data_IF_662943685071
#
_entry.id   IF_662943685071
#
_cell.length_a   1.000
_cell.length_b   1.000
_cell.length_c   1.000
_cell.angle_alpha   90.00
_cell.angle_beta   90.00
_cell.angle_gamma   90.00
#
_symmetry.space_group_name_H-M   'P 1'
#
loop_
_entity.id
_entity.type
_entity.pdbx_description
1 polymer ?
#
# COMPACT_ATOMS: atom_id res chain seq x y z
N UNK A 1 0.81 -25.70 -15.19
CA UNK A 1 -0.29 -25.82 -13.99
C UNK A 1 0.18 -25.83 -12.46
N UNK A 2 0.24 -24.80 -12.38
CA UNK A 2 1.49 -24.35 -11.03
C UNK A 2 0.88 -23.14 -9.62
N UNK A 3 -0.31 -22.82 -10.25
CA UNK A 3 -0.51 -21.16 -9.83
C UNK A 3 -1.32 -21.49 -8.22
N UNK A 4 -1.15 -22.85 -7.99
CA UNK A 4 -1.80 -23.01 -6.64
C UNK A 4 -0.80 -22.95 -5.50
N UNK A 5 -0.89 -21.33 -4.31
CA UNK A 5 -0.81 -22.16 -3.07
C UNK A 5 -0.62 -20.98 -2.07
N UNK A 6 -0.83 -19.99 -2.53
CA UNK A 6 0.02 -18.63 -1.42
C UNK A 6 -1.22 -18.70 0.21
N UNK A 7 -2.71 -19.17 -0.04
CA UNK A 7 -3.80 -19.06 0.37
C UNK A 7 -3.45 -21.04 1.12
N UNK A 8 -3.47 -21.46 0.34
CA UNK A 8 -3.24 -23.03 1.55
C UNK A 8 -1.79 -23.08 2.38
N UNK A 9 -0.94 -22.95 1.51
CA UNK A 9 0.57 -22.87 2.78
C UNK A 9 0.29 -21.31 3.51
N UNK A 10 -0.48 -20.62 3.36
CA UNK A 10 -1.01 -19.72 4.29
C UNK A 10 -1.66 -20.12 5.64
N UNK A 11 -2.54 -21.20 5.17
CA UNK A 11 -3.37 -22.09 6.68
C UNK A 11 -2.75 -22.32 7.39
N UNK A 12 -1.70 -23.37 7.29
CA UNK A 12 -0.38 -23.78 8.30
C UNK A 12 0.30 -22.62 9.08
N UNK A 13 0.29 -21.51 8.92
CA UNK A 13 0.40 -20.57 10.05
C UNK A 13 0.19 -20.69 11.70
N UNK A 14 1.22 -21.46 12.62
CA UNK A 14 0.56 -21.82 13.92
C UNK A 14 0.96 -20.50 14.91
N UNK A 15 1.55 -19.96 14.47
CA UNK A 15 1.83 -18.56 15.14
C UNK A 15 1.54 -17.02 14.62
N UNK A 16 1.34 -15.91 15.03
CA UNK A 16 0.88 -14.60 14.75
C UNK A 16 1.99 -14.30 14.19
N UNK A 17 2.29 -13.20 13.10
CA UNK A 17 2.78 -12.85 12.00
C UNK A 17 4.15 -12.66 12.45
N UNK A 18 4.98 -12.85 12.05
CA UNK A 18 6.32 -12.67 11.49
C UNK A 18 7.15 -12.88 10.03
N UNK A 19 8.35 -11.96 10.52
CA UNK A 19 8.51 -12.04 9.02
C UNK A 19 9.23 -13.14 8.32
N UNK A 20 9.55 -14.34 8.86
CA UNK A 20 10.03 -15.70 8.50
C UNK A 20 9.20 -16.40 7.36
N UNK A 21 7.72 -16.17 7.88
CA UNK A 21 6.55 -16.28 6.79
C UNK A 21 6.47 -15.63 6.06
N UNK A 22 6.55 -14.63 5.89
CA UNK A 22 6.63 -13.74 4.84
C UNK A 22 7.82 -14.28 3.90
N UNK A 23 9.11 -14.59 4.26
CA UNK A 23 10.32 -15.00 3.75
C UNK A 23 10.21 -16.36 3.05
N UNK A 24 9.54 -17.19 4.03
CA UNK A 24 9.04 -18.68 3.23
C UNK A 24 8.25 -18.30 2.25
N UNK A 25 6.93 -17.79 2.00
CA UNK A 25 5.74 -17.34 1.03
C UNK A 25 6.66 -16.66 -0.09
N UNK A 26 7.69 -15.66 0.15
CA UNK A 26 7.99 -14.96 -1.02
C UNK A 26 9.25 -16.31 -1.51
N UNK A 27 9.97 -17.02 -0.98
CA UNK A 27 10.79 -17.51 -1.42
C UNK A 27 10.64 -18.86 -2.18
N UNK A 28 9.73 -19.54 -1.54
CA UNK A 28 8.90 -21.03 -2.10
C UNK A 28 7.79 -21.33 -2.64
N UNK A 29 7.06 -19.61 -3.15
CA UNK A 29 6.16 -19.68 -3.90
C UNK A 29 5.97 -18.75 -5.05
N UNK A 30 6.56 -17.57 -4.59
CA UNK A 30 6.08 -16.04 -5.11
C UNK A 30 7.15 -16.24 -6.02
N UNK A 31 8.45 -16.15 -5.52
CA UNK A 31 9.32 -16.46 -6.87
C UNK A 31 9.51 -17.09 -7.58
N UNK A 32 8.93 -18.66 -7.67
CA UNK A 32 8.72 -19.97 -8.49
C UNK A 32 7.50 -19.59 -9.26
N UNK A 33 6.76 -18.53 -8.79
CA UNK A 33 5.82 -18.14 -10.06
C UNK A 33 5.62 -16.85 -10.10
N UNK A 34 7.16 -16.05 -10.62
CA UNK A 34 7.02 -14.63 -11.32
C UNK A 34 6.34 -14.04 -10.81
N UNK A 35 6.08 -14.05 -9.48
CA UNK A 35 4.98 -12.95 -9.19
C UNK A 35 5.77 -11.21 -8.83
N UNK A 36 5.43 -10.13 -9.31
CA UNK A 36 6.15 -8.99 -9.90
C UNK A 36 5.75 -7.75 -8.44
N UNK A 37 4.53 -8.26 -7.75
CA UNK A 37 4.42 -7.09 -6.38
C UNK A 37 4.24 -8.20 -5.15
N UNK A 38 4.72 -8.09 -4.28
CA UNK A 38 4.87 -8.65 -2.69
C UNK A 38 3.69 -7.39 -2.20
N UNK A 39 2.51 -7.92 -1.94
CA UNK A 39 1.45 -6.71 -0.80
C UNK A 39 1.45 -7.37 0.27
N UNK A 40 2.09 -6.10 1.11
CA UNK A 40 2.04 -6.71 2.41
C UNK A 40 2.46 -5.57 3.52
N UNK A 41 0.92 -5.66 4.52
CA UNK A 41 1.07 -4.90 5.67
C UNK A 41 2.49 -3.95 6.43
N UNK A 42 3.36 -4.55 6.88
CA UNK A 42 4.31 -4.03 7.49
C UNK A 42 5.81 -4.35 5.88
N UNK A 43 5.35 -4.33 5.06
CA UNK A 43 6.67 -4.25 3.75
C UNK A 43 7.68 -3.69 4.22
N UNK A 44 7.59 -1.98 4.96
CA UNK A 44 8.40 -1.60 4.76
C UNK A 44 9.28 -1.75 5.63
N UNK A 45 9.57 -2.80 6.95
CA UNK A 45 9.98 -3.22 7.57
C UNK A 45 10.63 -4.97 7.01
N UNK A 46 9.89 -5.33 6.79
CA UNK A 46 9.72 -6.46 5.80
C UNK A 46 11.19 -6.13 5.08
N UNK A 47 10.83 -5.40 4.19
CA UNK A 47 11.99 -5.05 2.74
C UNK A 47 13.31 -4.56 3.03
N UNK A 48 13.84 -3.85 3.97
CA UNK A 48 14.36 -3.44 4.67
C UNK A 48 15.12 -4.75 5.39
N UNK A 49 14.56 -5.64 6.21
CA UNK A 49 15.16 -6.91 7.03
C UNK A 49 15.49 -7.94 5.72
N UNK A 50 14.91 -8.19 4.46
CA UNK A 50 15.33 -8.90 3.07
C UNK A 50 16.13 -8.12 2.66
N UNK A 51 16.79 -6.73 2.74
CA UNK A 51 17.91 -6.54 2.21
C UNK A 51 19.34 -6.70 2.89
N UNK A 52 19.30 -6.75 3.94
CA UNK A 52 20.52 -7.16 4.97
C UNK A 52 20.50 -8.65 4.98
N UNK A 53 19.22 -9.80 5.01
CA UNK A 53 19.67 -10.77 5.03
C UNK A 53 19.35 -11.97 3.67
N UNK A 54 18.62 -11.52 3.01
CA UNK A 54 18.51 -12.70 1.86
C UNK A 54 18.13 -11.40 0.69
N UNK A 55 19.45 -10.34 -0.36
CA UNK A 55 19.37 -9.61 -1.14
C UNK A 55 19.04 -9.84 -2.91
N UNK A 56 19.55 -11.08 -2.82
CA UNK A 56 19.16 -11.43 -3.87
C UNK A 56 17.61 -12.09 -4.17
N UNK A 57 16.96 -12.79 -3.00
CA UNK A 57 15.44 -12.94 -3.64
C UNK A 57 14.53 -11.27 -3.48
N UNK A 58 14.95 -10.59 -3.75
CA UNK A 58 14.39 -9.42 -4.35
C UNK A 58 14.63 -9.07 -5.46
N UNK A 59 15.29 -9.68 -6.25
CA UNK A 59 15.74 -9.62 -7.59
C UNK A 59 14.18 -10.10 -8.14
N UNK A 60 13.62 -9.18 -9.34
CA UNK A 60 12.46 -9.26 -10.14
C UNK A 60 11.14 -8.81 -9.34
N UNK A 61 11.10 -8.32 -8.37
CA UNK A 61 10.11 -8.23 -7.13
C UNK A 61 9.52 -7.19 -6.60
N UNK A 62 8.93 -6.26 -6.89
CA UNK A 62 8.33 -5.11 -5.83
C UNK A 62 7.52 -5.28 -5.00
N UNK A 63 7.77 -4.45 -3.57
CA UNK A 63 7.35 -4.33 -2.65
C UNK A 63 5.84 -3.17 -2.66
N UNK A 64 4.81 -3.70 -2.19
CA UNK A 64 3.43 -2.95 -2.29
C UNK A 64 3.00 -2.89 -1.06
N UNK A 65 2.79 -1.56 -0.92
CA UNK A 65 1.75 -1.16 0.58
C UNK A 65 0.24 -2.33 -0.06
N UNK A 66 -0.72 -2.01 0.42
CA UNK A 66 -2.07 -2.20 0.80
C UNK A 66 -2.88 -0.49 0.32
N UNK A 67 -3.75 -0.33 -0.07
CA UNK A 67 -4.38 0.87 -0.31
C UNK A 67 -5.07 1.25 1.16
N UNK A 68 -5.66 0.50 1.97
CA UNK A 68 -5.78 1.02 3.43
C UNK A 68 -5.38 1.09 4.57
N UNK A 69 -3.93 -0.39 4.38
CA UNK A 69 -3.37 -0.34 5.57
C UNK A 69 -2.49 0.71 5.15
N UNK A 70 -1.81 0.99 4.20
CA UNK A 70 -0.50 1.96 3.74
C UNK A 70 -0.90 3.48 4.66
N UNK A 71 -2.38 3.74 4.39
CA UNK A 71 -2.81 5.07 4.69
C UNK A 71 -2.74 5.52 6.41
N UNK A 72 -1.78 3.90 7.39
CA UNK A 72 -1.83 3.63 8.74
C UNK A 72 -0.20 3.96 8.47
N UNK A 73 0.24 3.61 7.61
CA UNK A 73 1.90 4.31 7.50
C UNK A 73 2.27 5.64 7.33
N UNK A 74 3.43 6.01 7.94
CA UNK A 74 4.06 7.38 7.18
C UNK A 74 3.79 8.02 5.96
N UNK A 75 4.22 8.76 5.93
CA UNK A 75 4.09 9.45 4.45
C UNK A 75 5.06 9.20 3.61
N UNK A 76 6.28 9.10 3.96
CA UNK A 76 7.38 8.49 2.91
C UNK A 76 7.35 6.80 2.97
N UNK A 77 6.89 6.08 3.56
CA UNK A 77 6.84 4.61 3.79
C UNK A 77 5.30 4.89 2.61
N UNK A 78 4.16 5.76 2.45
CA UNK A 78 3.22 5.71 1.71
C UNK A 78 3.71 5.55 0.15
N UNK A 79 4.46 6.82 0.14
CA UNK A 79 5.39 7.34 -1.04
C UNK A 79 6.21 6.11 -1.70
N UNK A 80 7.14 5.83 -0.80
CA UNK A 80 8.13 4.70 -1.23
C UNK A 80 7.11 3.26 -1.43
N UNK A 81 6.58 3.05 -1.07
CA UNK A 81 5.88 1.41 -1.30
C UNK A 81 4.58 1.33 -1.68
N UNK A 82 3.82 2.86 -1.79
CA UNK A 82 2.33 3.04 -2.21
C UNK A 82 2.41 2.12 -3.07
N UNK A 83 1.20 0.67 -3.48
CA UNK A 83 1.31 -0.01 -4.79
C UNK A 83 0.44 0.63 -5.53
N UNK A 84 -0.12 1.48 -5.58
CA UNK A 84 -0.73 2.33 -6.73
C UNK A 84 0.30 3.14 -7.52
N UNK A 85 1.17 3.31 -6.80
CA UNK A 85 2.20 4.32 -7.41
C UNK A 85 3.07 3.31 -8.33
N UNK A 86 2.78 2.38 -8.35
CA UNK A 86 4.10 1.37 -9.14
C UNK A 86 3.05 0.86 -10.21
N UNK A 87 4.06 1.09 -11.93
CA UNK A 87 3.95 0.51 -12.81
C UNK A 87 3.74 -0.99 -12.72
N UNK A 88 2.48 -1.31 -13.37
CA UNK A 88 2.60 -2.77 -13.20
C UNK A 88 1.29 -3.35 -12.04
N UNK A 89 1.14 -2.48 -11.18
CA UNK A 89 0.40 -2.83 -9.44
C UNK A 89 -1.24 -2.85 -10.38
N UNK A 90 -1.64 -2.94 -11.53
CA UNK A 90 -2.92 -2.97 -12.15
C UNK A 90 -4.56 -2.80 -11.51
N UNK A 91 -4.03 -1.06 -10.50
CA UNK A 91 -4.95 -0.53 -9.87
C UNK A 91 -5.34 -1.79 -8.52
N UNK A 92 -4.32 -2.94 -8.34
CA UNK A 92 -4.97 -3.79 -7.39
C UNK A 92 -4.48 -2.94 -5.57
N UNK A 93 -5.88 -3.73 -5.06
CA UNK A 93 -5.92 -3.05 -3.61
C UNK A 93 -5.23 -3.49 -2.74
N UNK A 94 -4.56 -4.40 -3.01
CA UNK A 94 -3.93 -5.02 -1.89
C UNK A 94 -4.26 -5.73 -1.05
N UNK A 95 -5.55 -5.88 -0.84
CA UNK A 95 -6.32 -5.80 0.49
C UNK A 95 -6.89 -7.32 0.20
N UNK A 96 -6.25 -7.94 -0.72
CA UNK A 96 -6.71 -9.83 -1.31
C UNK A 96 -6.46 -10.50 0.09
N UNK A 97 -5.77 -10.88 0.86
CA UNK A 97 -5.53 -11.32 1.92
C UNK A 97 -6.76 -11.17 3.01
N UNK A 98 -7.31 -9.44 2.91
CA UNK A 98 -8.17 -9.47 4.03
C UNK A 98 -9.61 -9.91 3.06
N UNK A 99 -9.71 -9.92 2.07
CA UNK A 99 -10.11 -10.59 1.40
C UNK A 99 -10.87 -11.98 1.77
N UNK A 100 -9.78 -12.89 1.73
CA UNK A 100 -10.02 -14.22 1.86
C UNK A 100 -10.36 -14.66 3.06
N UNK A 101 -9.64 -13.98 4.38
CA UNK A 101 -10.32 -13.69 5.59
C UNK A 101 -11.68 -13.33 5.77
N UNK A 102 -11.89 -12.37 5.12
CA UNK A 102 -13.53 -12.16 5.04
C UNK A 102 -14.56 -13.41 4.66
N UNK A 103 -13.76 -13.99 3.68
CA UNK A 103 -14.35 -15.34 3.73
C UNK A 103 -14.51 -16.60 4.26
N UNK A 104 -13.42 -16.68 4.81
CA UNK A 104 -13.17 -18.00 5.58
C UNK A 104 -13.80 -17.75 7.14
N UNK A 105 -13.71 -16.34 7.43
CA UNK A 105 -14.41 -15.92 8.72
C UNK A 105 -16.22 -16.48 8.91
N UNK A 106 -16.89 -16.64 7.96
CA UNK A 106 -18.15 -16.91 7.85
C UNK A 106 -18.42 -18.61 8.29
N UNK A 107 -17.15 -19.37 8.13
CA UNK A 107 -16.49 -20.92 8.21
C UNK A 107 -16.83 -21.10 9.94
N UNK A 108 -16.41 -19.96 10.54
CA UNK A 108 -15.98 -19.82 11.76
C UNK A 108 -17.21 -20.66 12.50
N UNK A 109 -18.66 -20.37 11.88
CA UNK A 109 -19.80 -20.82 12.81
C UNK A 109 -19.92 -22.02 12.47
N UNK A 110 -20.27 -22.21 11.67
CA UNK A 110 -20.44 -23.93 10.44
C UNK A 110 -19.24 -24.75 11.12
N UNK A 111 -17.98 -24.28 10.78
CA UNK A 111 -16.51 -25.35 11.47
C UNK A 111 -16.91 -25.89 13.31
N UNK A 112 -17.50 -24.80 14.01
CA UNK A 112 -17.25 -24.58 15.38
C UNK A 112 -17.35 -25.85 16.12
N UNK A 113 -18.55 -26.80 15.54
CA UNK A 113 -18.35 -28.24 16.18
C UNK A 113 -17.68 -29.65 15.34
N UNK A 114 -16.76 -28.93 14.70
CA UNK A 114 -16.69 -30.40 13.83
C UNK A 114 -15.32 -30.58 14.31
N UNK A 115 -14.81 -31.87 14.31
CA UNK A 115 -13.58 -32.70 14.84
C UNK A 115 -12.43 -31.29 14.17
N UNK A 116 -11.12 -31.08 15.02
CA UNK A 116 -10.12 -30.59 14.27
C UNK A 116 -9.90 -31.18 12.74
N UNK A 117 -10.01 -32.54 12.84
CA UNK A 117 -9.20 -33.00 11.26
C UNK A 117 -10.65 -32.29 10.03
N UNK A 118 -11.55 -32.52 11.06
CA UNK A 118 -12.64 -32.56 9.59
C UNK A 118 -12.81 -30.71 9.53
N UNK A 119 -12.60 -30.05 10.54
CA UNK A 119 -12.37 -29.02 10.48
C UNK A 119 -11.36 -28.03 9.26
N UNK A 120 -10.19 -28.61 9.62
CA UNK A 120 -8.94 -28.48 8.94
C UNK A 120 -9.10 -28.53 7.18
N UNK A 121 -9.72 -29.80 6.74
CA UNK A 121 -10.28 -30.08 5.76
C UNK A 121 -11.42 -29.00 4.64
N UNK A 122 -12.38 -29.00 5.38
CA UNK A 122 -12.94 -27.64 5.42
C UNK A 122 -12.67 -26.38 5.26
N UNK A 123 -11.53 -26.18 5.99
CA UNK A 123 -10.88 -24.49 5.40
C UNK A 123 -10.33 -24.83 4.80
N UNK A 124 -9.80 -25.84 4.22
CA UNK A 124 -8.55 -26.06 2.92
C UNK A 124 -9.43 -26.47 1.64
N UNK A 125 -10.73 -27.16 1.54
CA UNK A 125 -11.37 -26.76 0.59
C UNK A 125 -11.85 -25.63 -0.45
N UNK A 126 -12.68 -24.89 1.29
CA UNK A 126 -13.10 -23.34 0.92
C UNK A 126 -11.50 -22.44 0.21
N UNK A 127 -10.44 -22.41 0.63
CA UNK A 127 -9.36 -21.92 0.07
C UNK A 127 -9.30 -22.81 -1.09
N UNK A 128 -9.25 -23.87 -1.35
CA UNK A 128 -9.45 -23.82 -2.98
C UNK A 128 -10.45 -23.74 -3.55
N UNK A 129 -11.41 -23.41 -3.10
CA UNK A 129 -12.52 -23.33 -4.36
C UNK A 129 -12.42 -21.48 -4.70
N UNK A 130 -12.06 -20.66 -3.33
CA UNK A 130 -11.85 -19.40 -3.42
C UNK A 130 -10.52 -18.92 -4.36
N UNK A 131 -9.29 -19.84 -4.31
CA UNK A 131 -8.24 -19.48 -5.21
C UNK A 131 -8.88 -20.34 -7.24
N UNK A 132 -9.92 -20.96 -6.98
CA UNK A 132 -10.27 -21.15 -8.19
C UNK A 132 -11.51 -20.05 -8.61
N UNK A 133 -11.86 -19.40 -8.03
CA UNK A 133 -12.94 -18.11 -8.08
C UNK A 133 -11.56 -17.33 -8.94
N UNK A 134 -10.88 -16.93 -7.74
CA UNK A 134 -9.95 -16.12 -8.39
C UNK A 134 -9.44 -15.97 -9.70
N UNK A 135 -8.98 -17.43 -10.37
CA UNK A 135 -8.54 -17.55 -11.28
C UNK A 135 -9.30 -17.40 -12.86
N UNK A 136 -10.84 -17.76 -12.26
CA UNK A 136 -11.77 -18.22 -12.93
C UNK A 136 -12.33 -16.10 -13.22
N UNK A 137 -12.38 -15.55 -12.07
CA UNK A 137 -12.68 -14.04 -12.63
C UNK A 137 -11.43 -12.84 -12.98
N UNK A 138 -10.11 -13.35 -13.10
CA UNK A 138 -9.43 -12.81 -12.99
C UNK A 138 -9.31 -11.67 -14.53
N UNK A 139 -9.60 -12.45 -15.67
CA UNK A 139 -9.42 -11.74 -16.50
C UNK A 139 -10.44 -10.34 -16.55
N UNK A 140 -12.20 -10.92 -16.38
CA UNK A 140 -13.49 -9.42 -15.92
C UNK A 140 -12.95 -8.59 -14.67
N UNK A 141 -11.95 -9.41 -13.74
CA UNK A 141 -11.57 -8.54 -13.03
C UNK A 141 -11.15 -7.37 -13.64
N UNK A 142 -9.59 -7.76 -14.26
CA UNK A 142 -8.71 -6.64 -15.40
C UNK A 142 -9.96 -5.74 -16.19
N UNK A 143 -10.52 -6.60 -16.76
CA UNK A 143 -10.86 -5.57 -17.71
C UNK A 143 -12.06 -4.27 -17.00
N UNK A 144 -12.82 -4.61 -15.72
CA UNK A 144 -13.69 -4.04 -14.72
C UNK A 144 -12.35 -2.93 -14.19
N UNK A 145 -11.12 -3.65 -14.18
CA UNK A 145 -10.27 -2.13 -13.52
C UNK A 145 -9.96 -1.15 -14.65
N UNK A 146 -9.32 -1.44 -15.82
CA UNK A 146 -9.88 -0.89 -17.01
C UNK A 146 -10.73 0.35 -17.31
N UNK A 147 -11.44 -0.66 -17.54
CA UNK A 147 -12.77 0.39 -17.82
C UNK A 147 -12.99 1.88 -16.46
N UNK A 148 -12.78 1.37 -15.76
CA UNK A 148 -12.45 2.25 -14.79
C UNK A 148 -11.76 3.12 -14.78
N UNK A 149 -10.63 2.82 -14.97
CA UNK A 149 -9.25 3.52 -15.56
C UNK A 149 -9.67 4.71 -16.62
N UNK A 150 -10.27 4.20 -17.37
CA UNK A 150 -10.34 5.22 -19.03
C UNK A 150 -11.32 6.02 -18.35
N UNK A 151 -12.47 5.60 -17.67
CA UNK A 151 -13.42 6.68 -17.27
C UNK A 151 -12.91 7.61 -16.36
N UNK A 152 -11.74 7.74 -15.70
CA UNK A 152 -11.12 8.46 -14.52
C UNK A 152 -10.19 9.35 -15.28
N UNK A 153 -9.42 8.47 -16.14
CA UNK A 153 -8.60 9.28 -17.63
C UNK A 153 -9.42 10.45 -18.31
N UNK A 154 -10.61 10.01 -18.64
CA UNK A 154 -11.49 11.17 -19.31
C UNK A 154 -11.79 12.04 -18.48
N UNK A 155 -11.81 12.35 -17.33
CA UNK A 155 -11.95 13.49 -16.67
C UNK A 155 -11.11 14.48 -16.38
N UNK A 156 -9.46 14.26 -16.72
CA UNK A 156 -8.40 14.62 -16.46
C UNK A 156 -8.50 15.49 -17.80
N UNK A 157 -8.44 16.40 -17.84
CA UNK A 157 -8.70 17.49 -18.70
C UNK A 157 -7.34 18.24 -19.33
N UNK A 158 -6.46 17.67 -18.54
CA UNK A 158 -4.75 18.41 -18.86
C UNK A 158 -4.10 17.24 -19.45
N UNK A 159 -3.31 17.19 -20.15
CA UNK A 159 -2.20 15.96 -21.18
C UNK A 159 -1.50 16.11 -19.73
N UNK A 160 -1.24 15.27 -18.85
CA UNK A 160 0.31 15.41 -17.77
C UNK A 160 1.62 14.64 -18.09
N UNK A 161 2.55 14.91 -18.23
CA UNK A 161 3.45 14.64 -18.84
C UNK A 161 3.79 13.09 -17.09
N UNK A 162 3.85 12.31 -17.58
CA UNK A 162 3.79 11.24 -17.16
C UNK A 162 4.70 10.87 -16.52
N UNK A 163 6.38 11.20 -16.99
CA UNK A 163 8.24 11.23 -16.65
C UNK A 163 8.28 12.08 -15.48
N UNK A 164 7.47 13.30 -15.87
CA UNK A 164 7.73 14.38 -14.72
C UNK A 164 7.27 13.93 -13.57
N UNK A 165 6.17 13.31 -13.43
CA UNK A 165 5.69 12.51 -12.27
C UNK A 165 6.39 11.54 -11.23
N UNK A 166 6.68 11.01 -12.53
CA UNK A 166 8.05 9.54 -11.85
C UNK A 166 9.17 10.21 -11.06
N UNK A 167 9.61 11.30 -12.27
CA UNK A 167 11.21 12.32 -11.72
C UNK A 167 10.73 12.88 -10.65
N UNK A 168 9.48 13.50 -10.37
CA UNK A 168 9.07 14.29 -9.26
C UNK A 168 9.16 13.23 -7.89
N UNK A 169 8.55 12.20 -8.18
CA UNK A 169 8.57 10.89 -7.28
C UNK A 169 9.77 10.33 -6.86
N UNK A 170 11.17 10.36 -7.82
CA UNK A 170 12.03 9.82 -7.32
C UNK A 170 13.14 10.53 -6.49
N UNK A 171 12.65 12.01 -6.79
CA UNK A 171 13.60 13.09 -6.26
C UNK A 171 12.91 13.56 -4.67
N UNK A 172 11.60 12.78 -4.74
CA UNK A 172 11.36 13.15 -3.27
C UNK A 172 12.05 11.98 -2.32
N UNK A 173 12.01 10.92 -3.13
CA UNK A 173 12.33 9.41 -2.43
C UNK A 173 13.88 9.57 -1.96
N UNK A 174 14.85 10.08 -2.88
CA UNK A 174 16.06 10.85 -2.89
C UNK A 174 16.10 11.71 -1.46
N UNK A 175 15.29 12.44 -1.16
CA UNK A 175 15.67 13.91 -0.49
C UNK A 175 15.09 13.12 0.62
N UNK A 176 14.09 12.60 0.59
CA UNK A 176 13.61 12.37 1.96
C UNK A 176 14.87 11.26 2.68
N UNK A 177 15.77 10.39 1.98
CA UNK A 177 16.37 9.17 2.45
C UNK A 177 17.72 10.03 2.64
N UNK A 178 17.81 10.81 2.04
CA UNK A 178 19.14 12.05 2.20
C UNK A 178 19.16 12.38 3.76
N UNK A 179 17.96 13.25 4.43
CA UNK A 179 17.74 13.72 5.34
C UNK A 179 17.74 12.52 6.21
N UNK A 180 17.17 11.25 6.07
CA UNK A 180 17.29 10.12 7.17
C UNK A 180 19.00 9.94 7.57
N UNK A 181 19.55 10.07 6.41
CA UNK A 181 21.00 9.79 6.18
C UNK A 181 21.80 11.58 6.88
N UNK A 182 21.62 12.94 7.24
CA UNK A 182 21.85 14.02 7.81
C UNK A 182 21.78 13.64 8.61
N UNK A 183 22.33 13.20 9.53
CA UNK A 183 22.29 12.75 11.33
C UNK A 183 22.91 13.84 12.11
N UNK A 184 23.67 14.75 10.64
CA UNK A 184 25.04 15.89 11.22
C UNK A 184 24.13 17.48 11.46
N UNK A 185 22.86 17.44 11.41
CA UNK A 185 22.04 18.67 12.17
C UNK A 185 22.04 18.80 13.68
N UNK A 186 22.05 20.53 14.18
CA UNK A 186 22.10 20.38 15.26
C UNK A 186 20.97 19.43 16.23
N UNK A 187 21.05 19.15 17.25
CA UNK A 187 19.68 18.25 17.84
C UNK A 187 18.61 19.15 18.37
N UNK A 188 18.73 20.45 18.44
CA UNK A 188 16.97 21.35 18.19
C UNK A 188 16.93 21.60 16.91
N UNK A 189 17.68 21.42 15.87
CA UNK A 189 16.64 21.14 14.49
C UNK A 189 16.10 20.34 14.08
N UNK A 190 16.71 18.85 14.43
CA UNK A 190 16.33 17.94 14.63
C UNK A 190 14.94 17.65 14.93
N UNK A 191 14.74 17.79 16.33
CA UNK A 191 13.74 17.93 16.90
C UNK A 191 12.60 18.97 16.57
N UNK A 192 12.72 19.95 16.23
CA UNK A 192 11.69 20.39 15.00
C UNK A 192 11.50 20.22 13.89
N UNK A 193 11.87 19.69 13.12
CA UNK A 193 11.73 19.03 12.13
C UNK A 193 10.63 17.67 12.39
N UNK A 194 11.27 17.43 12.88
CA UNK A 194 10.28 15.56 13.61
C UNK A 194 9.03 16.15 13.99
N UNK A 195 9.13 17.11 14.96
CA UNK A 195 7.80 17.57 15.43
C UNK A 195 6.82 18.55 13.97
N UNK A 196 7.56 18.97 13.46
CA UNK A 196 7.02 19.33 12.22
C UNK A 196 6.34 18.77 11.24
N UNK A 197 7.44 17.52 11.02
CA UNK A 197 6.33 16.20 9.84
C UNK A 197 5.65 15.79 10.88
N UNK A 198 5.17 15.31 11.78
CA UNK A 198 4.17 14.58 12.48
C UNK A 198 2.80 15.57 12.77
N UNK A 199 3.12 16.88 13.12
CA UNK A 199 1.86 17.76 13.01
C UNK A 199 1.46 17.86 11.74
N UNK A 200 2.21 18.08 10.39
CA UNK A 200 1.98 18.15 9.37
C UNK A 200 1.14 17.01 8.49
N UNK A 201 1.61 15.59 9.57
CA UNK A 201 0.80 14.49 8.88
C UNK A 201 -0.42 14.48 9.05
N UNK A 202 -0.21 14.98 10.66
CA UNK A 202 -1.86 14.71 11.31
C UNK A 202 -2.93 15.72 10.81
N UNK A 203 -2.52 16.82 10.19
CA UNK A 203 -3.21 17.77 9.43
C UNK A 203 -3.51 17.32 8.32
N UNK A 204 -2.58 16.91 7.35
CA UNK A 204 -3.19 16.64 6.20
C UNK A 204 -4.38 14.68 6.17
N UNK A 205 -3.94 13.72 7.43
CA UNK A 205 -4.77 12.85 7.43
C UNK A 205 -6.39 13.64 7.64
N UNK A 206 -6.10 14.53 8.80
CA UNK A 206 -7.96 15.14 9.57
C UNK A 206 -8.23 15.25 8.01
N UNK A 207 -7.99 16.16 7.19
CA UNK A 207 -8.33 16.89 6.28
C UNK A 207 -8.97 15.90 5.68
N UNK A 208 -8.36 14.59 4.91
CA UNK A 208 -8.66 13.07 4.43
C UNK A 208 -9.78 12.70 4.68
N UNK A 209 -9.69 12.54 5.93
CA UNK A 209 -10.34 11.28 7.05
C UNK A 209 -12.01 11.73 6.49
N UNK A 210 -12.76 12.47 6.61
CA UNK A 210 -14.04 13.01 5.93
C UNK A 210 -14.37 12.65 4.43
N UNK A 211 -13.57 12.77 3.27
CA UNK A 211 -13.44 12.53 2.02
C UNK A 211 -13.18 11.22 1.40
N UNK A 212 -12.13 10.44 1.76
CA UNK A 212 -11.66 8.67 1.68
C UNK A 212 -11.57 7.77 3.10
N UNK A 213 -12.11 7.95 3.77
CA UNK A 213 -12.35 7.15 4.64
C UNK A 213 -13.65 6.19 4.25
N UNK A 214 -13.92 5.06 4.42
CA UNK A 214 -14.59 4.11 3.51
C UNK A 214 -16.06 3.91 4.55
N UNK A 215 -15.38 3.76 5.91
CA UNK A 215 -16.77 3.29 7.07
C UNK A 215 -16.31 4.38 8.15
N UNK A 216 -17.53 4.28 9.05
CA UNK A 216 -17.00 5.06 10.44
C UNK A 216 -16.30 4.27 11.09
N UNK A 217 -15.47 3.13 11.18
CA UNK A 217 -14.57 2.15 11.63
C UNK A 217 -13.42 2.97 11.37
N UNK A 218 -13.06 3.05 9.86
CA UNK A 218 -11.53 3.64 10.02
C UNK A 218 -11.67 4.49 9.72
N UNK A 219 -13.18 5.70 9.85
CA UNK A 219 -12.61 6.89 10.31
C UNK A 219 -11.81 6.93 12.37
N UNK A 220 -12.61 5.91 12.94
CA UNK A 220 -12.23 6.23 13.93
C UNK A 220 -10.69 5.88 14.12
N UNK A 221 -10.19 4.79 13.30
CA UNK A 221 -8.68 4.04 13.30
C UNK A 221 -7.85 5.57 12.98
N UNK A 222 -8.42 5.93 12.04
CA UNK A 222 -7.34 7.27 11.53
C UNK A 222 -7.44 8.47 12.43
N UNK A 223 -8.18 8.67 12.98
CA UNK A 223 -8.52 9.30 14.71
C UNK A 223 -7.94 9.02 15.41
N UNK A 224 -7.66 7.98 16.11
CA UNK A 224 -6.63 6.82 17.13
C UNK A 224 -5.49 7.30 16.58
N UNK A 225 -4.94 7.36 15.40
CA UNK A 225 -3.80 7.32 14.92
C UNK A 225 -3.19 8.87 14.74
N UNK A 226 -4.20 9.93 14.78
CA UNK A 226 -4.12 11.39 14.88
C UNK A 226 -3.49 11.26 16.65
N UNK A 227 -4.35 10.95 17.44
CA UNK A 227 -4.34 11.26 18.43
C UNK A 227 -2.70 10.68 19.19
N UNK A 228 -2.83 9.44 18.76
CA UNK A 228 -1.53 8.94 19.09
C UNK A 228 -0.11 9.63 18.30
N UNK A 229 -0.28 10.28 17.09
CA UNK A 229 0.71 10.62 16.63
C UNK A 229 0.90 12.23 17.05
N UNK A 230 0.15 12.86 17.63
CA UNK A 230 -0.18 14.47 18.47
C UNK A 230 0.74 13.54 19.59
N UNK A 231 -0.22 13.20 20.50
CA UNK A 231 0.97 12.53 21.83
C UNK A 231 2.08 12.61 21.84
N UNK A 232 3.11 11.62 20.27
CA UNK A 232 4.47 12.13 20.35
C UNK A 232 4.80 13.14 20.01
N UNK A 233 4.58 14.02 18.92
CA UNK A 233 4.60 15.86 19.10
C UNK A 233 4.83 15.97 20.01
N UNK A 234 3.75 16.12 20.85
CA UNK A 234 3.36 16.87 22.38
C UNK A 234 4.97 16.38 23.53
N UNK A 235 5.40 15.31 23.25
CA UNK A 235 6.11 14.64 24.07
C UNK A 235 7.55 15.04 23.36
N UNK A 236 7.78 14.92 22.18
CA UNK A 236 9.25 15.82 21.43
C UNK A 236 9.19 17.14 21.94
N UNK A 237 7.79 18.25 21.68
CA UNK A 237 7.81 19.60 22.04
C UNK A 237 8.19 19.39 23.67
N UNK A 238 7.85 18.84 24.63
CA UNK A 238 8.26 18.78 25.70
C UNK A 238 9.82 18.98 25.65
N UNK A 239 10.51 17.98 25.64
CA UNK A 239 12.02 17.67 25.02
C UNK A 239 12.60 18.79 24.72
N UNK A 240 12.32 19.28 23.18
CA UNK A 240 12.31 21.00 22.66
C UNK A 240 12.45 21.13 23.86
N UNK A 241 11.57 21.88 25.22
CA UNK A 241 11.10 22.76 25.69
C UNK A 241 12.32 22.86 26.69
N UNK A 242 12.27 21.96 27.71
CA UNK A 242 13.37 21.05 28.37
C UNK A 242 15.10 21.47 27.75
N UNK A 243 15.66 21.45 26.64
CA UNK A 243 16.83 21.21 26.09
C UNK A 243 16.85 22.87 25.61
N UNK A 244 16.05 23.17 25.50
CA UNK A 244 16.41 24.88 24.25
C UNK A 244 15.86 26.00 25.23
N UNK A 245 14.78 25.54 26.03
CA UNK A 245 13.70 26.39 26.15
C UNK A 245 12.23 26.39 25.45
N UNK A 246 11.55 27.81 25.79
CA UNK A 246 10.32 27.86 25.15
C UNK A 246 10.22 28.84 23.84
N UNK A 247 10.49 27.91 22.41
CA UNK A 247 10.62 28.19 21.34
C UNK A 247 9.44 27.62 20.46
N UNK A 248 8.31 28.69 20.34
CA UNK A 248 7.78 28.69 19.30
C UNK A 248 8.22 28.36 17.75
N UNK A 249 9.67 28.44 17.44
CA UNK A 249 10.89 28.13 16.27
C UNK A 249 9.55 26.85 15.44
N UNK A 250 9.41 25.99 16.11
CA UNK A 250 9.30 25.41 15.22
C UNK A 250 7.73 25.12 14.53
N UNK A 251 6.54 26.45 15.05
CA UNK A 251 5.91 26.96 14.11
C UNK A 251 6.09 27.66 12.86
N UNK A 252 7.31 28.34 12.61
CA UNK A 252 7.94 29.23 11.89
C UNK A 252 8.54 27.82 11.01
N UNK A 253 9.25 26.89 11.33
CA UNK A 253 9.91 26.26 10.83
C UNK A 253 8.73 25.62 9.97
N UNK A 254 7.48 25.46 10.88
CA UNK A 254 6.19 24.70 10.19
C UNK A 254 6.03 25.67 8.88
N UNK A 255 6.03 26.88 8.92
CA UNK A 255 5.58 27.79 8.12
C UNK A 255 6.09 27.84 6.79
N UNK A 256 7.83 28.11 7.41
CA UNK A 256 8.71 28.05 6.20
C UNK A 256 9.10 26.76 5.43
N UNK A 257 8.38 25.07 6.16
CA UNK A 257 8.33 24.61 5.44
C UNK A 257 6.99 24.09 4.56
N UNK A 258 5.76 25.11 5.18
CA UNK A 258 4.93 24.72 4.26
C UNK A 258 5.02 25.81 3.37
N UNK A 259 5.67 26.65 3.51
CA UNK A 259 6.05 27.97 2.42
C UNK A 259 7.29 27.05 1.30
N UNK A 260 8.49 26.43 1.79
CA UNK A 260 9.40 25.72 1.18
C UNK A 260 9.46 24.59 0.61
N UNK A 261 7.85 24.26 0.61
CA UNK A 261 7.64 22.94 0.23
C UNK A 261 8.53 21.47 0.93
N UNK A 262 8.45 21.43 1.99
CA UNK A 262 8.75 20.50 2.67
C UNK A 262 8.54 19.45 2.92
N UNK A 263 7.24 19.21 2.08
CA UNK A 263 6.11 18.20 1.74
C UNK A 263 5.06 18.62 0.33
N UNK A 264 4.85 18.94 -0.67
CA UNK A 264 3.99 19.25 -1.38
C UNK A 264 4.78 19.55 -3.32
N UNK A 265 4.96 18.11 -3.60
CA UNK A 265 4.87 17.79 -4.95
C UNK A 265 3.98 17.26 -5.30
N UNK A 266 2.88 16.79 -4.88
CA UNK A 266 1.42 16.17 -5.13
C UNK A 266 0.44 16.83 -4.14
N UNK A 267 -0.15 17.24 -4.44
CA UNK A 267 -1.95 17.81 -4.30
C UNK A 267 -2.41 16.32 -4.47
N UNK A 268 -3.48 15.94 -3.19
CA UNK A 268 -4.45 15.25 -3.40
C UNK A 268 -4.93 14.43 -4.76
N UNK A 269 -4.98 15.67 -6.00
CA UNK A 269 -4.91 15.50 -7.06
C UNK A 269 -4.04 14.72 -8.30
N UNK A 270 -3.10 15.47 -7.41
CA UNK A 270 -1.42 14.58 -8.65
C UNK A 270 -1.40 13.13 -7.78
N UNK A 271 -1.46 13.01 -6.53
CA UNK A 271 -1.76 11.17 -5.89
C UNK A 271 -2.75 10.46 -6.58
N UNK A 272 -4.01 11.21 -7.02
CA UNK A 272 -4.57 10.40 -7.74
C UNK A 272 -4.43 10.13 -9.32
N UNK A 273 -3.90 10.96 -9.66
CA UNK A 273 -3.11 11.10 -11.17
C UNK A 273 -1.92 10.11 -11.35
N UNK A 274 -1.20 9.91 -10.55
CA UNK A 274 -0.10 8.74 -10.18
C UNK A 274 -0.60 7.64 -9.91
N UNK A 275 -1.38 7.59 -8.96
CA UNK A 275 -2.72 6.30 -9.08
C UNK A 275 -3.05 5.63 -10.53
N UNK A 276 -3.16 6.49 -11.62
CA UNK A 276 -4.08 6.62 -13.00
C UNK A 276 -2.26 6.03 -13.83
N UNK A 277 -1.20 6.42 -13.71
CA UNK A 277 -0.12 6.59 -14.39
C UNK A 277 0.68 5.47 -14.43
N UNK A 278 0.49 4.46 -13.29
CA UNK A 278 1.07 2.84 -12.97
C UNK A 278 0.60 2.17 -14.34
N UNK A 279 -0.90 2.12 -14.77
CA UNK A 279 -1.94 1.95 -15.36
C UNK A 279 -1.79 2.44 -17.34
N UNK A 280 -2.03 3.21 -17.11
CA UNK A 280 -1.66 3.99 -18.74
C UNK A 280 -0.17 3.33 -19.66
N UNK A 281 0.60 3.06 -18.64
CA UNK A 281 1.84 2.46 -19.95
C UNK A 281 1.95 1.37 -19.39
N UNK A 282 1.09 0.16 -18.67
CA UNK A 282 0.94 -0.85 -19.01
C UNK A 282 0.19 -1.19 -20.25
N UNK A 283 -0.93 -0.30 -20.67
CA UNK A 283 -1.91 -0.76 -21.55
C UNK A 283 -1.78 -0.34 -22.67
N UNK A 284 -0.68 0.69 -23.13
CA UNK A 284 -0.29 0.93 -24.17
C UNK A 284 0.61 -0.03 -25.04
N UNK A 285 1.45 -0.90 -24.12
CA UNK A 285 1.96 -1.92 -24.64
C UNK A 285 2.05 -2.70 -25.60
N UNK A 286 0.98 -3.59 -24.66
CA UNK A 286 1.03 -5.21 -25.26
C UNK A 286 -0.93 -5.90 -24.69
N UNK A 287 -1.55 -5.13 -23.66
CA UNK A 287 -2.78 -5.92 -23.64
C UNK A 287 -4.24 -5.30 -24.46
N UNK A 288 -3.74 -4.32 -25.27
CA UNK A 288 -5.18 -3.62 -25.82
C UNK A 288 -5.81 -4.58 -27.12
N UNK A 289 -4.74 -5.27 -27.86
CA UNK A 289 -4.96 -6.45 -29.01
C UNK A 289 -5.76 -7.69 -28.45
N UNK A 290 -5.27 -8.08 -27.26
CA UNK A 290 -5.26 -9.15 -26.88
C UNK A 290 -6.67 -8.79 -26.08
N UNK A 291 -7.42 -8.15 -25.57
CA UNK A 291 -8.51 -7.67 -24.55
C UNK A 291 -10.12 -7.65 -25.80
N UNK A 292 -9.34 -6.67 -26.81
CA UNK A 292 -10.39 -6.71 -27.57
C UNK A 292 -10.89 -7.62 -28.06
N UNK A 293 -10.09 -8.41 -28.69
CA UNK A 293 -10.17 -9.40 -29.16
C UNK A 293 -11.14 -10.87 -28.83
N UNK A 294 -11.15 -10.24 -27.23
CA UNK A 294 -11.78 -11.12 -26.12
C UNK A 294 -13.76 -10.64 -25.85
N UNK A 295 -13.32 -9.62 -26.31
CA UNK A 295 -14.34 -8.37 -25.80
C UNK A 295 -15.61 -8.33 -27.36
N UNK A 296 -14.83 -8.52 -28.43
CA UNK A 296 -16.04 -8.48 -29.28
C UNK A 296 -16.22 -9.60 -29.82
N UNK A 297 -15.99 -10.82 -29.19
CA UNK A 297 -16.62 -12.34 -28.95
C UNK A 297 -18.13 -11.93 -28.00
N UNK A 298 -19.14 -11.35 -28.29
CA UNK A 298 -20.36 -11.49 -28.32
C UNK A 298 -20.64 -13.07 -27.53
N UNK A 299 -21.39 -12.83 -26.42
CA UNK A 299 -21.65 -14.37 -26.14
C UNK A 299 -23.40 -14.49 -26.50
N UNK A 300 -22.98 -14.29 -27.95
CA UNK A 300 -24.64 -14.69 -28.47
C UNK A 300 -25.04 -16.03 -28.10
N UNK A 301 -25.52 -16.43 -27.51
CA UNK A 301 -26.32 -17.45 -27.17
C UNK A 301 -25.93 -18.31 -25.89
N UNK A 302 -26.91 -18.15 -24.56
CA UNK A 302 -27.48 -19.35 -24.12
C UNK A 302 -28.65 -18.87 -23.69
N UNK A 303 -29.86 -19.23 -23.59
CA UNK A 303 -31.14 -19.75 -22.95
C UNK A 303 -30.80 -20.52 -22.12
#
# INVERSE_FOLDING_TARGET
MQTWCCTARGVNMYRGEILGYAYYLQKGIMVDNNVKFMWYDVICKYWAWLESHDPFIKEDMNPALSVLHGKMHQMLCQVKYGGRWQTGAALTSGEEAEQVNSYLSRLTNTTKYMLPQNRDDTITEFAMDWNGRKIRNLAMTLVQRYKKVQKELGKISKPTNFDELEQKKQDFILTTQEYAKKGEGDEKEKLMEEIAKIRFEVAMRSAMIGKFAASSKQRTKLRRKNTNDNEKADKLEAKLKEIFGNSDSWKEHLEKTEQNNFLPYLSCEERKKCSYIAIGKVLEDELYESIHDHLDQDPQGNN
#
